data_IF_757634899901
#
_entry.id   IF_757634899901
#
_cell.length_a   1.000
_cell.length_b   1.000
_cell.length_c   1.000
_cell.angle_alpha   90.00
_cell.angle_beta   90.00
_cell.angle_gamma   90.00
#
_symmetry.space_group_name_H-M   'P 1'
#
loop_
_entity.id
_entity.type
_entity.pdbx_description
1 polymer ?
#
# COMPACT_ATOMS: atom_id res chain seq x y z
N UNK A 1 23.25 -31.33 -9.36
CA UNK A 1 23.76 -31.25 -8.05
C UNK A 1 24.46 -29.59 -8.32
N UNK A 2 24.01 -28.68 -7.97
CA UNK A 2 23.03 -28.27 -6.81
C UNK A 2 22.33 -26.83 -7.34
N UNK A 3 21.25 -26.32 -6.97
CA UNK A 3 20.61 -24.87 -7.27
C UNK A 3 21.12 -23.82 -6.77
N UNK A 4 20.64 -22.78 -7.72
CA UNK A 4 20.68 -21.62 -6.52
C UNK A 4 20.15 -20.96 -7.17
N UNK A 5 18.62 -19.96 -7.09
CA UNK A 5 17.95 -19.47 -5.62
C UNK A 5 16.69 -19.04 -6.30
N UNK A 6 15.83 -19.25 -6.25
CA UNK A 6 14.16 -18.70 -6.45
C UNK A 6 14.31 -17.34 -6.23
N UNK A 7 14.86 -16.48 -7.18
CA UNK A 7 14.62 -14.82 -6.44
C UNK A 7 12.35 -14.72 -6.92
N UNK A 8 12.91 -14.43 -5.52
CA UNK A 8 11.22 -14.35 -5.00
C UNK A 8 10.63 -13.10 -5.92
N UNK A 9 10.57 -13.41 -7.78
CA UNK A 9 9.75 -12.68 -9.03
C UNK A 9 8.58 -13.07 -8.39
N UNK A 10 7.32 -13.24 -6.99
CA UNK A 10 6.32 -13.59 -7.02
C UNK A 10 5.86 -12.59 -6.78
N UNK A 11 5.46 -11.19 -7.69
CA UNK A 11 4.34 -10.21 -7.43
C UNK A 11 3.80 -10.48 -8.51
N UNK A 12 3.20 -11.52 -8.98
CA UNK A 12 3.03 -12.05 -10.23
C UNK A 12 1.11 -10.45 -10.45
N UNK A 13 1.90 -10.60 -11.75
CA UNK A 13 1.01 -9.34 -11.89
C UNK A 13 -0.85 -9.98 -11.64
N UNK A 14 -1.84 -9.70 -11.98
CA UNK A 14 -3.22 -10.07 -11.89
C UNK A 14 -3.39 -10.82 -12.94
N UNK A 15 -3.66 -11.98 -13.10
CA UNK A 15 -4.12 -12.91 -14.21
C UNK A 15 -5.30 -11.69 -15.35
N UNK A 16 -4.88 -11.63 -16.86
CA UNK A 16 -5.72 -10.55 -17.37
C UNK A 16 -7.13 -10.73 -17.56
N UNK A 17 -7.76 -12.28 -17.02
CA UNK A 17 -9.18 -12.26 -16.72
C UNK A 17 -9.59 -12.25 -14.92
N UNK A 18 -9.20 -11.57 -14.16
CA UNK A 18 -9.18 -11.15 -13.18
C UNK A 18 -10.88 -10.28 -13.07
N UNK A 19 -11.54 -10.90 -12.58
CA UNK A 19 -12.43 -10.05 -12.29
C UNK A 19 -12.71 -9.71 -10.77
N UNK A 20 -12.44 -10.13 -9.81
CA UNK A 20 -12.49 -10.20 -8.63
C UNK A 20 -11.32 -9.54 -7.54
N UNK A 21 -11.60 -8.87 -6.63
CA UNK A 21 -11.12 -8.08 -5.48
C UNK A 21 -9.52 -8.88 -4.98
N UNK A 22 -10.23 -10.35 -5.09
CA UNK A 22 -9.14 -11.34 -4.39
C UNK A 22 -8.27 -11.86 -5.71
N UNK A 23 -8.77 -12.01 -6.67
CA UNK A 23 -7.50 -11.84 -7.81
C UNK A 23 -6.68 -10.87 -8.50
N UNK A 24 -7.21 -9.60 -8.00
CA UNK A 24 -6.06 -8.56 -7.74
C UNK A 24 -5.36 -8.59 -6.35
N UNK A 25 -5.86 -9.07 -5.56
CA UNK A 25 -5.03 -9.11 -3.88
C UNK A 25 -3.77 -10.24 -4.49
N UNK A 26 -2.77 -10.04 -5.38
CA UNK A 26 -1.55 -10.95 -5.55
C UNK A 26 -0.75 -10.70 -3.84
N UNK A 27 -1.24 -10.70 -3.28
CA UNK A 27 0.29 -10.19 -2.16
C UNK A 27 -0.13 -11.48 -1.13
N UNK A 28 1.39 -12.27 -1.14
CA UNK A 28 0.78 -13.34 -0.22
C UNK A 28 0.95 -13.31 1.40
N UNK A 29 0.22 -14.39 1.99
CA UNK A 29 0.19 -13.97 3.28
C UNK A 29 1.02 -13.36 4.57
N UNK A 30 2.46 -13.76 3.63
CA UNK A 30 3.67 -13.31 4.53
C UNK A 30 4.06 -11.59 4.45
N UNK A 31 3.59 -11.01 3.28
CA UNK A 31 3.93 -9.87 2.82
C UNK A 31 2.24 -9.00 3.67
N UNK A 32 1.45 -9.85 4.18
CA UNK A 32 0.02 -9.10 4.85
C UNK A 32 0.76 -9.17 6.21
N UNK A 33 1.46 -10.32 6.65
CA UNK A 33 1.63 -10.22 7.68
C UNK A 33 2.96 -9.10 8.62
N UNK A 34 4.13 -9.12 7.21
CA UNK A 34 4.90 -7.95 7.62
C UNK A 34 3.90 -6.78 7.64
N UNK A 35 2.87 -5.90 6.28
CA UNK A 35 2.27 -5.13 6.37
C UNK A 35 1.66 -5.05 7.63
N UNK A 36 0.91 -6.12 8.36
CA UNK A 36 0.12 -5.67 9.35
C UNK A 36 1.40 -5.50 10.79
N UNK A 37 2.44 -5.50 10.46
CA UNK A 37 3.28 -5.89 12.09
C UNK A 37 3.48 -4.13 12.54
N UNK A 38 3.82 -4.42 13.47
CA UNK A 38 3.88 -3.13 13.73
C UNK A 38 5.17 -2.49 14.41
N UNK A 39 5.10 -1.45 13.16
CA UNK A 39 6.81 -1.06 13.35
C UNK A 39 6.29 -0.24 14.85
N UNK A 40 7.58 0.00 15.69
CA UNK A 40 7.70 0.65 16.74
C UNK A 40 8.51 2.15 16.55
N UNK A 41 7.35 2.84 15.75
CA UNK A 41 7.91 4.40 15.54
C UNK A 41 7.23 5.08 14.60
N UNK A 42 7.62 6.31 13.76
CA UNK A 42 7.58 6.56 12.73
C UNK A 42 6.96 8.22 12.80
N UNK A 43 7.82 9.34 12.16
CA UNK A 43 7.53 10.69 12.17
C UNK A 43 6.23 10.88 11.23
N UNK A 44 5.18 11.04 11.78
CA UNK A 44 3.77 11.52 11.20
C UNK A 44 3.95 13.10 10.08
N UNK A 45 3.93 12.63 8.79
CA UNK A 45 3.73 13.62 7.86
C UNK A 45 2.98 14.57 7.94
N UNK A 46 1.54 13.68 7.98
CA UNK A 46 0.44 14.22 8.29
C UNK A 46 -0.60 13.50 7.64
N UNK A 47 -1.97 14.16 7.32
CA UNK A 47 -3.54 13.82 6.90
C UNK A 47 -3.33 13.58 5.38
N UNK A 48 -3.43 12.80 4.80
CA UNK A 48 -3.77 12.52 3.32
C UNK A 48 -4.96 11.51 2.82
N UNK A 49 -5.20 12.41 1.99
CA UNK A 49 -7.09 11.71 1.60
C UNK A 49 -6.76 10.38 0.26
N UNK A 50 -6.53 9.43 0.62
CA UNK A 50 -5.93 8.02 0.23
C UNK A 50 -7.10 8.15 -1.00
N UNK A 51 -6.86 7.54 -2.58
CA UNK A 51 -8.04 7.09 -3.26
C UNK A 51 -7.01 5.52 -3.91
N UNK A 52 -8.13 4.34 -4.37
CA UNK A 52 -7.51 3.19 -4.81
C UNK A 52 -6.50 3.82 -6.14
N UNK A 53 -5.40 3.47 -5.96
CA UNK A 53 -4.28 3.15 -6.75
C UNK A 53 -4.44 2.38 -7.99
N UNK A 54 -3.37 1.94 -8.86
CA UNK A 54 -3.77 1.21 -9.85
C UNK A 54 -3.71 -0.51 -8.94
N UNK A 55 -5.06 -0.70 -9.32
CA UNK A 55 -5.19 -2.39 -8.78
C UNK A 55 -4.51 -3.59 -9.43
N UNK A 56 -3.96 -3.28 -10.53
CA UNK A 56 -2.90 -3.67 -11.25
C UNK A 56 -1.17 -4.15 -10.61
N UNK A 57 -0.64 -2.92 -10.05
CA UNK A 57 0.35 -2.59 -9.31
C UNK A 57 0.70 -3.31 -8.11
N UNK A 58 1.18 -4.73 -7.91
CA UNK A 58 1.16 -5.70 -6.85
C UNK A 58 2.27 -5.05 -5.57
N UNK A 59 1.89 -5.55 -4.47
CA UNK A 59 2.68 -5.03 -3.38
C UNK A 59 2.07 -4.19 -2.40
N UNK A 60 2.27 -3.37 -1.38
CA UNK A 60 1.69 -2.52 -0.30
C UNK A 60 2.47 -1.04 -0.79
N UNK A 61 1.71 -0.67 -1.24
CA UNK A 61 2.86 0.88 -1.85
C UNK A 61 1.82 2.22 -1.84
N UNK A 62 1.86 3.47 -1.26
CA UNK A 62 1.33 4.77 -1.10
C UNK A 62 1.74 5.85 -1.91
N UNK A 63 1.41 5.84 -3.11
CA UNK A 63 1.99 7.49 -3.62
C UNK A 63 1.41 8.43 -3.02
N UNK A 64 2.27 9.55 -2.77
CA UNK A 64 2.08 10.42 -2.26
C UNK A 64 2.58 11.97 -2.29
N UNK A 65 2.45 12.86 -2.35
CA UNK A 65 3.24 14.47 -2.60
C UNK A 65 4.22 14.86 -1.37
N UNK A 66 3.60 14.20 -0.31
CA UNK A 66 4.24 14.00 0.98
C UNK A 66 5.88 13.71 1.05
N UNK A 67 6.39 12.94 0.03
CA UNK A 67 7.19 12.45 0.35
C UNK A 67 8.23 12.69 -0.88
N UNK A 68 9.24 13.07 -1.19
CA UNK A 68 10.31 13.23 -2.04
C UNK A 68 11.10 11.98 -2.71
N UNK A 69 10.98 10.91 -1.85
CA UNK A 69 11.81 9.63 -1.93
C UNK A 69 10.97 8.48 -1.86
N UNK A 70 11.23 7.09 -2.38
CA UNK A 70 10.95 5.80 -2.11
C UNK A 70 11.27 6.18 -0.60
N UNK A 71 10.89 5.63 0.29
CA UNK A 71 10.83 5.14 1.72
C UNK A 71 9.76 4.24 2.51
N UNK A 72 10.12 3.32 3.15
CA UNK A 72 9.24 2.76 4.13
C UNK A 72 8.40 3.75 4.86
N UNK A 73 6.93 3.53 4.98
CA UNK A 73 6.16 4.30 5.61
C UNK A 73 4.86 3.04 6.06
N UNK A 74 4.24 4.26 6.84
CA UNK A 74 2.52 3.05 7.15
C UNK A 74 1.74 4.40 7.45
N UNK A 75 0.58 3.62 6.70
CA UNK A 75 -0.84 4.18 6.42
C UNK A 75 -1.53 3.96 7.62
N UNK A 76 -2.51 4.88 8.30
CA UNK A 76 -3.23 4.44 9.19
C UNK A 76 -4.64 5.25 8.65
N UNK A 77 -5.72 4.31 8.81
CA UNK A 77 -6.46 4.92 8.12
C UNK A 77 -7.84 5.52 9.46
N UNK A 78 -8.01 6.91 9.17
CA UNK A 78 -8.73 7.41 9.82
C UNK A 78 -10.42 6.52 10.04
N UNK A 79 -10.62 6.47 9.32
CA UNK A 79 -12.70 5.91 9.36
C UNK A 79 -12.54 4.46 10.17
N UNK A 80 -11.22 3.52 10.07
CA UNK A 80 -11.47 2.54 10.96
C UNK A 80 -10.48 2.36 11.72
N UNK A 81 -9.29 2.84 12.24
CA UNK A 81 -8.46 3.09 12.93
C UNK A 81 -7.63 2.10 12.80
N UNK A 82 -7.35 1.59 11.28
CA UNK A 82 -6.44 0.12 11.17
C UNK A 82 -5.59 0.90 10.39
N UNK A 83 -3.96 0.33 10.65
CA UNK A 83 -2.89 0.49 10.26
C UNK A 83 -2.02 -0.53 9.42
N UNK A 84 -1.36 0.26 8.30
CA UNK A 84 -0.92 -0.90 7.58
C UNK A 84 0.35 -0.53 6.97
N UNK A 85 1.57 -0.85 7.03
CA UNK A 85 2.69 -0.70 6.12
C UNK A 85 2.96 -0.45 4.91
N UNK A 86 3.48 0.25 4.23
CA UNK A 86 3.10 0.32 2.58
C UNK A 86 4.74 1.03 2.10
N UNK A 87 5.27 0.73 0.80
CA UNK A 87 6.55 1.88 0.38
C UNK A 87 5.58 3.32 0.05
N UNK A 88 6.09 4.32 0.52
CA UNK A 88 5.74 5.33 0.37
C UNK A 88 6.53 5.87 -1.14
N UNK A 89 5.92 6.37 -2.34
CA UNK A 89 6.13 6.53 -3.42
C UNK A 89 5.80 7.75 -3.64
N UNK A 90 6.91 8.65 -4.39
CA UNK A 90 6.90 10.27 -4.23
C UNK A 90 6.22 10.25 -5.93
N UNK A 91 4.96 11.17 -5.54
CA UNK A 91 4.09 11.09 -6.75
C UNK A 91 4.04 12.60 -7.25
N UNK A 92 4.28 12.74 -8.68
CA UNK A 92 3.98 14.12 -9.29
C UNK A 92 2.54 14.87 -9.09
N UNK A 93 2.23 15.49 -8.05
CA UNK A 93 0.84 15.77 -7.91
C UNK A 93 0.89 16.94 -7.66
N UNK A 94 -0.59 17.95 -7.13
CA UNK A 94 -0.19 19.10 -6.24
C UNK A 94 -0.11 18.60 -4.93
N UNK A 95 -0.20 19.90 -4.49
CA UNK A 95 -0.35 19.13 -2.79
C UNK A 95 -1.47 19.59 -2.68
N UNK A 96 -2.20 18.55 -1.83
CA UNK A 96 -3.71 18.53 -1.93
C UNK A 96 -4.48 17.63 -2.39
N UNK A 97 -3.73 16.91 -3.90
CA UNK A 97 -4.15 15.94 -4.77
C UNK A 97 -4.73 14.83 -4.56
N UNK A 98 -4.31 14.38 -3.07
CA UNK A 98 -4.70 13.03 -2.46
C UNK A 98 -3.60 12.32 -2.61
N UNK A 99 -3.60 11.19 -2.21
CA UNK A 99 -2.52 10.14 -2.13
C UNK A 99 -3.32 8.76 -3.08
N UNK A 100 -2.44 7.99 -3.66
CA UNK A 100 -2.86 6.58 -4.29
C UNK A 100 -2.34 5.31 -2.72
N UNK A 101 -3.14 4.62 -3.10
CA UNK A 101 -2.75 3.46 -2.19
C UNK A 101 -3.28 2.50 -2.82
N UNK A 102 -2.19 1.34 -3.10
CA UNK A 102 -2.56 -0.40 -3.37
C UNK A 102 -3.63 -0.51 -2.47
N UNK A 103 -4.67 -1.61 -3.79
CA UNK A 103 -5.68 -2.76 -2.99
C UNK A 103 -5.31 -3.34 -1.81
N UNK A 104 -4.29 -4.05 -1.83
CA UNK A 104 -4.03 -4.72 -0.80
C UNK A 104 -3.89 -3.99 0.51
N UNK A 105 -3.34 -2.81 0.40
CA UNK A 105 -3.31 -2.05 1.51
C UNK A 105 -4.42 -1.54 2.18
N UNK A 106 -5.68 -1.02 1.18
CA UNK A 106 -7.03 -0.93 1.22
C UNK A 106 -7.65 -1.62 1.69
N UNK A 107 -7.50 -3.23 1.51
CA UNK A 107 -7.98 -4.71 2.12
C UNK A 107 -8.11 -4.85 3.48
N UNK A 108 -6.09 -4.63 3.61
CA UNK A 108 -5.68 -4.41 5.32
C UNK A 108 -6.31 -3.40 6.30
N UNK A 109 -6.93 -1.92 5.49
CA UNK A 109 -7.26 -0.93 6.41
C UNK A 109 -8.92 -1.38 6.64
N UNK A 110 -9.58 -1.94 5.78
CA UNK A 110 -11.09 -2.42 6.24
C UNK A 110 -11.83 -0.97 5.76
N UNK A 111 -11.35 -0.67 4.67
CA UNK A 111 -11.71 0.35 4.04
C UNK A 111 -12.79 0.20 3.05
N UNK A 112 -13.95 0.98 2.39
CA UNK A 112 -14.04 0.52 0.86
C UNK A 112 -12.97 0.85 -0.13
N UNK A 113 -13.26 0.25 -0.91
CA UNK A 113 -12.22 0.67 -2.30
C UNK A 113 -12.44 1.48 -3.21
N UNK A 114 -13.69 2.33 -3.06
CA UNK A 114 -14.10 3.55 -3.45
C UNK A 114 -14.59 4.53 -2.69
N UNK A 115 -13.82 5.62 -2.72
CA UNK A 115 -14.45 6.76 -2.33
C UNK A 115 -12.90 7.43 -1.31
N UNK A 116 -12.58 8.67 -0.95
CA UNK A 116 -11.97 9.53 -0.42
C UNK A 116 -11.77 8.84 0.71
N UNK A 117 -10.70 8.36 1.16
CA UNK A 117 -10.31 7.76 2.47
C UNK A 117 -9.26 8.86 2.99
N UNK A 118 -9.81 8.96 4.55
CA UNK A 118 -8.77 9.99 4.75
C UNK A 118 -7.80 9.04 5.56
N UNK A 119 -6.66 9.19 5.44
CA UNK A 119 -5.48 8.36 5.82
C UNK A 119 -4.20 8.78 6.89
N UNK A 120 -3.59 8.87 7.85
CA UNK A 120 -2.62 9.46 8.82
C UNK A 120 -1.47 9.40 8.34
N UNK A 121 -0.62 9.82 7.36
CA UNK A 121 1.10 9.19 6.80
C UNK A 121 2.08 9.52 7.23
N UNK A 122 2.83 8.04 8.14
CA UNK A 122 3.52 8.20 9.04
C UNK A 122 4.75 7.87 7.91
N UNK A 123 5.92 8.74 7.96
CA UNK A 123 7.49 7.66 7.55
C UNK A 123 7.45 7.35 8.23
N UNK A 124 8.58 5.86 8.09
CA UNK A 124 8.96 5.05 8.92
C UNK A 124 11.09 5.28 8.60
#
# INVERSE_FOLDING_TARGET
MARPEARPDNAEAPPAGANTVEEFDTTTAEERAAATARPAGGAKLGRSVATLGNPADPGFWLETPLVDAVAPGRVVSVATGKSVQVELRPIDAAAGAGSRISLPALRLLGVGLAGLHEVDVFRQ
#
